data_IF_811954018019
#
_entry.id   IF_811954018019
#
_cell.length_a   1.000
_cell.length_b   1.000
_cell.length_c   1.000
_cell.angle_alpha   90.00
_cell.angle_beta   90.00
_cell.angle_gamma   90.00
#
_symmetry.space_group_name_H-M   'P 1'
#
loop_
_entity.id
_entity.type
_entity.pdbx_description
1 polymer ?
#
# COMPACT_ATOMS: atom_id res chain seq x y z
N UNK A 1 -9.25 -11.63 -10.99
CA UNK A 1 -9.26 -10.06 -10.43
C UNK A 1 -7.49 -9.74 -10.47
N UNK A 2 -7.93 -8.34 -10.98
CA UNK A 2 -6.33 -7.77 -10.59
C UNK A 2 -6.25 -6.99 -9.06
N UNK A 3 -5.42 -7.50 -8.58
CA UNK A 3 -4.48 -6.72 -7.12
C UNK A 3 -3.81 -5.59 -7.39
N UNK A 4 -3.73 -4.84 -6.10
CA UNK A 4 -2.25 -3.91 -6.10
C UNK A 4 -2.34 -4.11 -4.52
N UNK A 5 -1.00 -3.77 -3.98
CA UNK A 5 -0.51 -3.45 -2.74
C UNK A 5 0.01 -2.25 -2.24
N UNK A 6 -0.45 -1.43 -1.66
CA UNK A 6 0.62 -0.05 -1.15
C UNK A 6 0.72 -0.16 -0.04
N UNK A 7 2.52 0.09 0.15
CA UNK A 7 2.22 0.25 1.97
C UNK A 7 3.20 1.71 2.14
N UNK A 8 2.58 1.99 3.13
CA UNK A 8 2.70 3.28 3.61
C UNK A 8 3.48 3.48 4.90
N UNK A 9 4.81 4.34 4.54
CA UNK A 9 5.34 4.30 5.63
C UNK A 9 6.95 4.91 5.21
N UNK A 10 7.19 5.91 6.06
CA UNK A 10 8.80 6.59 5.61
C UNK A 10 9.73 5.50 5.96
N UNK A 11 9.74 5.11 6.96
CA UNK A 11 10.90 3.94 7.48
C UNK A 11 10.84 2.85 6.59
N UNK A 12 9.63 2.38 5.70
CA UNK A 12 10.07 1.58 4.52
C UNK A 12 10.73 1.94 3.27
N UNK A 13 11.02 3.88 3.00
CA UNK A 13 11.65 4.08 2.10
C UNK A 13 13.07 3.83 2.95
N UNK A 14 13.17 4.20 3.49
CA UNK A 14 14.38 4.49 4.62
C UNK A 14 15.25 3.04 5.04
N UNK A 15 14.56 2.19 4.38
CA UNK A 15 15.52 0.45 4.83
C UNK A 15 15.07 0.23 6.30
N UNK A 16 14.91 0.94 7.00
CA UNK A 16 14.67 0.99 8.40
C UNK A 16 14.09 -0.87 9.03
N UNK A 17 12.95 -0.56 8.47
CA UNK A 17 12.00 -1.95 8.38
C UNK A 17 12.05 -2.31 7.32
N UNK A 18 11.98 -3.98 7.18
CA UNK A 18 11.32 -4.47 6.17
C UNK A 18 10.15 -4.81 5.88
N UNK A 19 9.34 -4.66 4.57
CA UNK A 19 8.06 -4.69 4.58
C UNK A 19 7.90 -6.37 4.19
N UNK A 20 7.44 -6.75 5.53
CA UNK A 20 7.08 -8.19 5.75
C UNK A 20 5.59 -8.15 5.36
N UNK A 21 4.84 -6.97 5.21
CA UNK A 21 3.34 -6.99 5.36
C UNK A 21 3.33 -7.65 3.85
N UNK A 22 3.48 -6.38 2.77
CA UNK A 22 3.55 -6.99 1.61
C UNK A 22 3.88 -8.28 0.77
N UNK A 23 4.94 -9.03 1.98
CA UNK A 23 5.29 -10.02 1.60
C UNK A 23 4.30 -11.00 2.24
N UNK A 24 3.77 -11.30 3.15
CA UNK A 24 2.98 -12.32 3.58
C UNK A 24 1.21 -11.28 2.53
N UNK A 25 0.89 -10.82 2.14
CA UNK A 25 -0.50 -10.61 1.16
C UNK A 25 -0.19 -11.03 -0.35
N UNK A 26 0.82 -10.81 -0.59
CA UNK A 26 1.58 -11.41 -1.76
C UNK A 26 1.30 -12.48 -1.89
N UNK A 27 1.93 -13.64 -0.94
CA UNK A 27 1.67 -14.75 -0.56
C UNK A 27 -0.32 -15.45 -0.98
N UNK A 28 -0.82 -14.73 0.25
CA UNK A 28 -2.19 -15.31 -0.05
C UNK A 28 -2.80 -14.52 -1.17
N UNK A 29 -2.79 -13.11 -1.60
CA UNK A 29 -3.76 -13.40 -2.93
C UNK A 29 -3.93 -14.36 -3.88
N UNK A 30 -2.77 -15.00 -4.45
CA UNK A 30 -2.68 -15.80 -5.48
C UNK A 30 -3.89 -17.54 -5.12
N UNK A 31 -4.00 -17.76 -3.61
CA UNK A 31 -4.63 -18.64 -3.18
C UNK A 31 -6.58 -18.07 -3.06
N UNK A 32 -6.36 -16.83 -3.19
CA UNK A 32 -8.05 -16.18 -3.12
C UNK A 32 -8.38 -16.24 -4.74
N UNK A 33 -6.99 -16.18 -5.97
CA UNK A 33 -7.62 -16.04 -7.15
C UNK A 33 -7.60 -14.82 -7.64
N UNK A 34 -7.03 -13.87 -7.03
CA UNK A 34 -6.36 -12.88 -6.75
C UNK A 34 -4.79 -12.33 -7.95
N UNK A 35 -4.88 -12.04 -8.47
CA UNK A 35 -3.62 -11.53 -9.81
C UNK A 35 -2.82 -10.18 -9.30
N UNK A 36 -1.99 -10.24 -8.29
CA UNK A 36 -0.99 -9.36 -7.70
C UNK A 36 -0.45 -8.69 -9.14
N UNK A 37 -0.46 -7.50 -9.57
CA UNK A 37 0.46 -6.86 -10.82
C UNK A 37 1.45 -5.97 -9.91
N UNK A 38 1.65 -5.09 -8.91
CA UNK A 38 2.35 -4.28 -8.25
C UNK A 38 1.90 -4.41 -7.04
N UNK A 39 3.30 -3.88 -6.67
CA UNK A 39 3.39 -3.97 -4.83
C UNK A 39 3.87 -2.13 -4.93
N UNK A 40 3.47 -1.06 -4.41
CA UNK A 40 4.02 0.32 -4.34
C UNK A 40 4.37 0.38 -2.86
N UNK A 41 5.58 1.19 -2.31
CA UNK A 41 5.89 1.78 -1.42
C UNK A 41 5.67 2.96 -1.26
N UNK A 42 5.37 3.90 -0.66
CA UNK A 42 5.33 5.36 -0.34
C UNK A 42 5.08 6.00 0.85
N UNK A 43 6.11 6.86 1.24
CA UNK A 43 6.49 7.54 2.72
C UNK A 43 5.18 8.47 2.71
N UNK A 44 5.51 8.53 4.33
CA UNK A 44 3.90 9.51 5.13
C UNK A 44 4.13 10.64 4.45
N UNK A 45 3.46 11.13 3.47
CA UNK A 45 3.08 12.25 2.60
C UNK A 45 1.76 11.86 1.65
N UNK A 46 1.24 12.95 1.89
CA UNK A 46 -0.92 12.69 1.46
C UNK A 46 -0.86 13.17 0.04
N UNK A 47 -0.27 14.04 -0.41
CA UNK A 47 0.46 14.06 -2.27
C UNK A 47 0.20 12.86 -2.71
N UNK A 48 1.45 12.68 -2.19
CA UNK A 48 2.51 11.39 -3.12
C UNK A 48 1.26 9.60 -2.71
N UNK A 49 0.54 9.83 -1.39
CA UNK A 49 -0.09 8.56 -1.36
C UNK A 49 -1.37 8.91 -2.40
N UNK A 50 -2.13 9.84 -2.41
CA UNK A 50 -3.35 10.45 -3.32
C UNK A 50 -3.14 10.36 -4.54
N UNK A 51 -1.91 10.13 -4.89
CA UNK A 51 -1.34 10.10 -6.88
C UNK A 51 -1.19 8.71 -6.81
N UNK A 52 -0.42 8.08 -5.69
CA UNK A 52 -0.35 6.62 -6.04
C UNK A 52 -1.65 5.92 -6.16
N UNK A 53 -2.50 5.82 -5.02
CA UNK A 53 -4.07 5.57 -5.10
C UNK A 53 -4.59 5.73 -6.05
N UNK A 54 -4.41 7.23 -7.03
CA UNK A 54 -5.34 7.28 -8.45
C UNK A 54 -4.90 6.47 -9.22
N UNK A 55 -3.21 6.36 -9.29
CA UNK A 55 -2.83 5.37 -10.39
C UNK A 55 -3.21 4.30 -9.96
N UNK A 56 -3.17 3.30 -8.89
CA UNK A 56 -3.79 1.85 -8.24
C UNK A 56 -5.33 1.82 -9.03
N UNK A 57 -6.34 2.61 -8.71
CA UNK A 57 -7.37 2.79 -9.04
C UNK A 57 -7.58 2.64 -10.72
N UNK A 58 -6.96 3.00 -11.22
CA UNK A 58 -6.80 3.11 -12.69
C UNK A 58 -6.82 2.03 -13.23
N UNK A 59 -5.70 0.74 -12.51
CA UNK A 59 -5.18 -0.51 -13.12
C UNK A 59 -5.45 -1.62 -12.16
N UNK A 60 -6.32 -1.31 -11.09
CA UNK A 60 -6.45 -2.58 -10.00
C UNK A 60 -8.29 -2.83 -9.71
N UNK A 61 -8.73 -3.78 -9.50
CA UNK A 61 -10.28 -3.73 -9.16
C UNK A 61 -10.27 -3.98 -7.53
N UNK A 62 -8.87 -4.31 -7.01
CA UNK A 62 -8.53 -4.70 -5.40
C UNK A 62 -7.55 -3.28 -4.81
N UNK A 63 -7.57 -3.03 -3.93
CA UNK A 63 -6.24 -1.74 -3.27
C UNK A 63 -6.32 -2.46 -2.12
N UNK A 64 -4.93 -2.61 -1.72
CA UNK A 64 -4.94 -3.24 -0.47
C UNK A 64 -3.71 -2.31 0.51
N UNK A 65 -4.09 -1.46 1.14
CA UNK A 65 -3.22 -0.28 1.70
C UNK A 65 -2.84 -1.06 3.21
N UNK A 66 -1.36 -0.89 3.70
CA UNK A 66 -1.00 -1.09 4.72
C UNK A 66 -0.05 -0.09 5.19
N UNK A 67 -0.30 0.12 7.00
CA UNK A 67 0.76 1.66 7.19
C UNK A 67 -0.46 2.51 7.46
N UNK A 68 0.06 3.45 8.44
CA UNK A 68 -0.56 5.05 8.53
C UNK A 68 -1.56 5.08 8.52
N UNK A 69 -2.32 4.17 9.91
CA UNK A 69 -3.59 4.55 10.30
C UNK A 69 -3.91 4.33 12.11
N UNK A 70 -2.44 4.33 12.45
CA UNK A 70 -1.90 5.21 13.70
C UNK A 70 -3.37 6.23 14.32
N UNK A 71 -2.80 6.45 15.44
CA UNK A 71 -3.60 7.78 16.20
C UNK A 71 -2.15 9.22 15.90
N UNK A 72 -1.25 8.93 14.97
CA UNK A 72 0.31 10.16 14.69
C UNK A 72 -0.52 10.88 14.06
N UNK A 73 0.68 12.08 13.77
CA UNK A 73 0.19 12.87 12.43
C UNK A 73 0.55 12.93 11.20
N UNK A 74 1.48 11.77 11.44
CA UNK A 74 1.80 10.98 10.00
C UNK A 74 0.96 9.79 9.45
N UNK A 75 0.16 9.68 10.42
CA UNK A 75 -0.83 8.52 9.94
C UNK A 75 -1.89 9.43 8.99
N UNK A 76 -1.74 9.39 7.84
CA UNK A 76 -2.59 9.91 6.67
C UNK A 76 -3.27 8.76 5.99
N UNK A 77 -2.77 7.45 6.07
CA UNK A 77 -4.18 6.97 5.31
C UNK A 77 -5.66 6.81 5.04
N UNK A 78 -6.12 7.22 6.21
CA UNK A 78 -7.97 7.29 6.10
C UNK A 78 -7.96 8.62 5.36
N UNK A 79 -7.11 10.03 5.60
CA UNK A 79 -7.61 11.31 5.41
C UNK A 79 -7.47 11.26 3.54
N UNK A 80 -6.19 9.95 2.82
CA UNK A 80 -5.98 10.05 1.38
C UNK A 80 -7.06 9.13 0.95
N UNK A 81 -7.72 8.23 1.39
CA UNK A 81 -8.71 7.78 0.57
C UNK A 81 -10.12 8.26 0.36
#
# INVERSE_FOLDING_TARGET
>A
MKAEIISIGTELLLGEIVDTNSAYLASQLPLLGLDLHFISTVGDNQQRLVNILQQAWQRSDIILTTGGLGPTQDDITREAI
#
